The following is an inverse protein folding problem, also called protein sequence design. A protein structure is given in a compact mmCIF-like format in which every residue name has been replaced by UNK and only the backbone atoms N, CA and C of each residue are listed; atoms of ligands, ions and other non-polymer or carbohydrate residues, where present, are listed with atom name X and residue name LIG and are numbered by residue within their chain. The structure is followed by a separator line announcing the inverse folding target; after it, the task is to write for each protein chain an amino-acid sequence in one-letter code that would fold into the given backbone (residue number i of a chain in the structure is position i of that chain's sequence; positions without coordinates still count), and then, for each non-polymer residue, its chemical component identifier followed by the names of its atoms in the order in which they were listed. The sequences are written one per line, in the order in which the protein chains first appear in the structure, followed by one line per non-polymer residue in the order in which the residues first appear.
data_IF_830410657103
#
_entry.id   IF_830410657103
#
_cell.length_a   1.000
_cell.length_b   1.000
_cell.length_c   1.000
_cell.angle_alpha   90.00
_cell.angle_beta   90.00
_cell.angle_gamma   90.00
#
_symmetry.space_group_name_H-M   'P 1'
#
loop_
_entity.id
_entity.type
_entity.pdbx_description
1 polymer ?
#
# COMPACT_ATOMS: atom_id res chain seq x y z
N UNK A 1 -1.72 24.43 -21.50
CA UNK A 1 -1.13 23.12 -20.66
C UNK A 1 -1.30 21.68 -21.60
N UNK A 2 -0.17 21.55 -21.48
CA UNK A 2 -0.18 20.13 -22.48
C UNK A 2 0.71 19.16 -21.24
N UNK A 3 0.11 17.94 -21.24
CA UNK A 3 1.14 17.09 -20.41
C UNK A 3 0.33 15.31 -21.02
N UNK A 4 1.02 14.50 -20.74
CA UNK A 4 0.39 13.06 -20.52
C UNK A 4 -0.48 12.41 -19.87
N UNK A 5 -0.48 12.82 -18.58
CA UNK A 5 -1.04 12.68 -17.57
C UNK A 5 -2.09 13.48 -17.13
N UNK A 6 -3.46 12.93 -16.28
CA UNK A 6 -4.50 14.07 -15.93
C UNK A 6 -5.46 13.61 -14.98
N UNK A 7 -5.43 14.17 -14.09
CA UNK A 7 -6.56 13.61 -13.00
C UNK A 7 -8.07 14.39 -12.90
N UNK A 8 -8.74 13.36 -12.89
CA UNK A 8 -10.36 13.42 -13.27
C UNK A 8 -10.58 13.17 -11.84
N UNK A 9 -11.49 14.38 -11.63
CA UNK A 9 -12.01 14.84 -10.00
C UNK A 9 -13.31 13.51 -9.99
N UNK A 10 -13.37 13.17 -8.61
CA UNK A 10 -15.16 12.41 -8.86
C UNK A 10 -16.05 12.89 -9.14
N UNK A 11 -17.04 12.55 -9.97
CA UNK A 11 -18.29 13.16 -10.49
C UNK A 11 -17.97 14.19 -11.70
N UNK A 12 -16.63 14.53 -12.30
CA UNK A 12 -15.87 15.30 -12.92
C UNK A 12 -15.94 14.93 -14.39
N UNK A 13 -15.35 15.81 -15.15
CA UNK A 13 -14.78 15.28 -16.67
C UNK A 13 -13.99 15.99 -17.00
N UNK A 14 -13.22 15.65 -18.13
CA UNK A 14 -12.03 16.78 -18.57
C UNK A 14 -12.20 16.40 -20.24
N UNK A 15 -12.16 17.50 -20.79
CA UNK A 15 -12.17 17.75 -22.41
C UNK A 15 -10.48 17.52 -22.79
N UNK A 16 -9.97 16.95 -23.71
CA UNK A 16 -8.58 16.32 -24.22
C UNK A 16 -9.04 17.07 -26.06
N UNK A 17 -7.99 17.47 -25.85
CA UNK A 17 -7.53 17.56 -27.70
C UNK A 17 -6.08 17.28 -27.99
N UNK A 18 -5.44 16.25 -29.04
CA UNK A 18 -4.80 16.21 -29.09
C UNK A 18 -4.49 16.00 -30.78
N UNK A 19 -3.12 16.10 -31.13
CA UNK A 19 -3.23 16.20 -32.92
C UNK A 19 -2.79 14.34 -33.32
N UNK A 20 -3.13 13.93 -34.08
CA UNK A 20 -2.89 12.41 -34.85
C UNK A 20 -1.79 13.25 -36.01
N UNK A 21 -0.80 13.29 -35.10
CA UNK A 21 0.05 13.24 -35.99
C UNK A 21 1.53 12.53 -35.61
N UNK A 22 1.41 11.22 -34.80
CA UNK A 22 2.06 10.08 -34.67
C UNK A 22 1.24 9.00 -34.79
N UNK A 23 1.68 8.08 -36.08
CA UNK A 23 1.10 7.01 -36.44
C UNK A 23 1.18 6.19 -35.47
N UNK A 24 0.33 5.02 -34.60
CA UNK A 24 0.92 3.93 -33.67
C UNK A 24 -0.64 3.56 -33.40
N UNK A 25 -0.08 2.68 -31.88
CA UNK A 25 -1.44 2.23 -31.63
C UNK A 25 -0.41 2.40 -30.03
N UNK A 26 -1.63 3.41 -29.20
CA UNK A 26 -1.44 4.08 -27.95
C UNK A 26 -2.91 3.97 -27.37
N UNK A 27 -2.06 3.78 -26.09
CA UNK A 27 -3.13 3.28 -24.91
C UNK A 27 -3.68 4.43 -23.97
N UNK A 28 -5.04 4.50 -24.00
CA UNK A 28 -5.52 5.57 -22.73
C UNK A 28 -6.12 4.66 -21.59
N UNK A 29 -5.83 4.95 -20.63
CA UNK A 29 -6.04 4.21 -19.42
C UNK A 29 -5.93 5.07 -18.18
N UNK A 30 -6.74 4.99 -16.86
CA UNK A 30 -6.55 5.06 -15.53
C UNK A 30 -4.88 4.75 -15.14
N UNK A 31 -3.78 5.37 -14.54
CA UNK A 31 -2.82 5.30 -14.34
C UNK A 31 -2.36 4.60 -12.73
N UNK A 32 -3.86 4.14 -11.98
CA UNK A 32 -4.40 3.36 -11.39
C UNK A 32 -4.13 1.56 -11.67
N UNK A 33 -3.42 0.61 -11.18
CA UNK A 33 -3.04 -0.47 -11.95
C UNK A 33 -4.06 -1.78 -11.52
N UNK A 34 -4.69 -1.30 -10.31
CA UNK A 34 -6.53 -2.23 -10.10
C UNK A 34 -7.49 -1.61 -10.96
N UNK A 35 -7.59 -0.23 -10.99
CA UNK A 35 -8.25 0.34 -12.41
C UNK A 35 -7.65 -0.38 -13.97
N UNK A 36 -6.56 -0.27 -14.37
CA UNK A 36 -6.24 -0.97 -15.54
C UNK A 36 -6.32 -1.84 -15.73
N UNK A 37 -6.02 -3.15 -14.81
CA UNK A 37 -6.53 -4.41 -14.85
C UNK A 37 -7.85 -4.96 -14.54
N UNK A 38 -8.74 -3.70 -14.19
CA UNK A 38 -10.42 -3.85 -14.08
C UNK A 38 -10.37 -3.77 -15.56
N UNK A 39 -10.17 -3.06 -16.41
CA UNK A 39 -10.63 -3.16 -18.13
C UNK A 39 -10.70 -1.55 -18.54
N UNK A 40 -10.80 -0.85 -17.30
CA UNK A 40 -10.44 1.10 -17.37
C UNK A 40 -9.54 1.42 -18.58
N UNK A 41 -9.58 0.75 -19.85
CA UNK A 41 -8.42 1.59 -21.10
C UNK A 41 -9.66 1.50 -22.14
N UNK A 42 -8.78 1.99 -22.87
CA UNK A 42 -9.29 2.55 -24.13
C UNK A 42 -7.55 2.50 -25.13
N UNK A 43 -7.80 2.20 -26.29
CA UNK A 43 -6.83 2.01 -27.33
C UNK A 43 -7.50 2.91 -28.53
N UNK A 44 -6.67 3.67 -29.06
CA UNK A 44 -6.37 4.39 -30.01
C UNK A 44 -5.90 3.61 -31.08
N UNK A 45 -6.18 3.85 -32.83
CA UNK A 45 -5.51 3.44 -33.42
C UNK A 45 -5.03 4.56 -34.55
N UNK A 46 -4.27 4.88 -34.30
CA UNK A 46 -4.05 6.23 -35.57
C UNK A 46 -3.49 6.16 -36.48
N UNK A 47 -3.60 6.56 -37.83
CA UNK A 47 -2.93 5.96 -39.00
C UNK A 47 -2.74 4.95 -39.74
N UNK A 48 -3.46 3.87 -39.32
CA UNK A 48 -3.13 2.69 -39.69
C UNK A 48 -2.53 2.06 -40.48
N UNK A 49 -3.07 2.85 -42.27
CA UNK A 49 -2.50 2.67 -43.02
C UNK A 49 -1.30 2.75 -43.50
N UNK A 50 -1.23 4.49 -42.70
CA UNK A 50 0.24 4.76 -42.93
C UNK A 50 1.62 3.74 -41.73
N UNK A 51 1.43 3.73 -40.66
CA UNK A 51 1.63 2.65 -39.79
C UNK A 51 1.98 1.58 -40.46
N UNK A 52 1.10 0.88 -41.13
CA UNK A 52 1.95 -0.31 -42.08
C UNK A 52 3.16 -0.15 -43.11
N UNK A 53 3.08 0.88 -43.62
CA UNK A 53 4.38 1.20 -44.57
C UNK A 53 5.53 1.76 -44.02
N UNK A 54 4.94 2.18 -42.64
CA UNK A 54 6.68 2.53 -42.09
C UNK A 54 7.11 1.33 -40.74
N UNK A 55 6.21 0.95 -40.56
CA UNK A 55 6.75 -0.16 -39.45
C UNK A 55 6.80 -1.44 -39.35
N UNK A 56 8.10 -1.94 -39.54
CA UNK A 56 8.64 -3.34 -39.84
C UNK A 56 8.38 -3.91 -38.33
N UNK A 57 7.94 -5.08 -37.88
CA UNK A 57 8.19 -5.31 -36.61
C UNK A 57 9.28 -6.10 -36.40
N UNK A 58 9.99 -6.35 -35.98
CA UNK A 58 11.69 -7.05 -35.48
C UNK A 58 10.89 -8.73 -35.06
N UNK A 59 11.77 -9.31 -35.50
CA UNK A 59 11.74 -10.73 -35.28
C UNK A 59 11.20 -11.39 -34.05
N UNK A 60 11.88 -11.21 -33.39
CA UNK A 60 12.32 -11.45 -31.58
C UNK A 60 11.08 -10.75 -31.31
N UNK A 61 10.20 -10.06 -31.76
CA UNK A 61 8.88 -9.43 -30.79
C UNK A 61 7.71 -10.79 -31.34
N UNK A 62 8.05 -11.49 -32.34
CA UNK A 62 7.16 -12.66 -33.18
C UNK A 62 7.90 -13.56 -32.25
N UNK A 63 8.43 -13.83 -31.64
CA UNK A 63 9.58 -15.33 -30.99
C UNK A 63 8.93 -15.13 -30.04
N UNK A 64 8.74 -13.46 -29.10
CA UNK A 64 7.90 -13.56 -27.75
C UNK A 64 6.08 -13.99 -27.93
N UNK A 65 5.68 -13.44 -28.53
CA UNK A 65 4.59 -13.73 -29.32
C UNK A 65 4.21 -15.02 -29.02
N UNK A 66 4.96 -16.05 -29.85
CA UNK A 66 4.80 -17.57 -30.32
C UNK A 66 5.50 -18.04 -28.34
N UNK A 67 6.40 -17.45 -27.63
CA UNK A 67 7.02 -18.74 -26.48
C UNK A 67 5.67 -18.10 -25.69
N UNK A 68 4.82 -16.93 -25.80
CA UNK A 68 3.32 -16.89 -24.90
C UNK A 68 2.26 -17.62 -25.37
N UNK A 69 2.69 -18.38 -26.01
CA UNK A 69 1.05 -18.39 -26.67
C UNK A 69 0.22 -17.26 -27.50
N UNK A 70 0.47 -16.36 -27.91
CA UNK A 70 0.08 -15.51 -27.96
C UNK A 70 -0.38 -15.15 -29.76
N UNK A 71 -1.56 -15.39 -30.72
CA UNK A 71 -1.87 -14.94 -31.70
C UNK A 71 -1.19 -14.44 -32.69
N UNK A 72 -0.79 -13.66 -33.66
CA UNK A 72 0.05 -12.57 -34.30
C UNK A 72 -0.93 -11.90 -35.23
N UNK A 73 -2.09 -12.60 -35.81
CA UNK A 73 -2.88 -12.45 -36.48
C UNK A 73 -4.41 -12.50 -36.08
N UNK A 74 -5.39 -11.57 -36.51
CA UNK A 74 -6.83 -11.63 -36.57
C UNK A 74 -7.05 -10.76 -35.49
N UNK A 75 -7.97 -10.72 -35.09
CA UNK A 75 -8.91 -9.57 -33.87
C UNK A 75 -8.56 -10.27 -32.69
N UNK A 76 -9.33 -8.72 -31.65
CA UNK A 76 -8.89 -9.77 -29.84
C UNK A 76 -9.19 -10.56 -29.72
N UNK A 77 -9.68 -11.73 -30.22
CA UNK A 77 -10.42 -13.32 -29.80
C UNK A 77 -9.45 -13.79 -30.95
N UNK A 78 -8.57 -13.97 -31.97
CA UNK A 78 -7.25 -14.00 -33.00
C UNK A 78 -8.28 -14.69 -34.43
N UNK A 79 -9.50 -13.96 -34.04
CA UNK A 79 -10.30 -14.64 -35.15
C UNK A 79 -9.91 -13.89 -36.61
N UNK A 80 -9.83 -14.38 -37.49
CA UNK A 80 -9.61 -14.15 -38.58
C UNK A 80 -10.07 -14.22 -40.35
N UNK A 81 -11.27 -15.12 -40.10
CA UNK A 81 -12.36 -15.03 -40.78
C UNK A 81 -13.41 -14.23 -41.01
N UNK A 82 -13.97 -13.97 -39.21
CA UNK A 82 -14.88 -13.38 -39.07
C UNK A 82 -14.06 -12.07 -37.85
N UNK A 83 -14.01 -11.20 -38.22
CA UNK A 83 -13.20 -10.06 -37.58
C UNK A 83 -14.45 -9.31 -36.53
N UNK A 84 -15.80 -9.90 -36.52
CA UNK A 84 -16.42 -9.05 -35.37
C UNK A 84 -16.99 -9.93 -34.32
N UNK A 85 -16.85 -11.30 -34.81
CA UNK A 85 -16.75 -12.38 -33.76
C UNK A 85 -15.88 -12.21 -32.93
N UNK A 86 -15.95 -12.01 -31.37
CA UNK A 86 -14.88 -11.73 -30.31
C UNK A 86 -15.33 -13.03 -28.84
N UNK A 87 -15.80 -13.95 -29.58
CA UNK A 87 -15.71 -14.84 -28.65
C UNK A 87 -14.37 -15.63 -28.31
N UNK A 88 -13.88 -15.52 -27.31
CA UNK A 88 -12.53 -16.08 -25.93
C UNK A 88 -11.64 -14.97 -26.56
N UNK A 89 -11.96 -13.32 -26.46
CA UNK A 89 -11.68 -12.50 -26.45
C UNK A 89 -10.94 -12.21 -25.02
N UNK A 90 -9.89 -11.43 -24.14
CA UNK A 90 -9.50 -11.58 -23.28
C UNK A 90 -10.89 -9.81 -22.52
N UNK A 91 -11.50 -11.03 -20.95
CA UNK A 91 -12.13 -9.91 -20.57
C UNK A 91 -11.85 -9.92 -19.29
N UNK A 92 -11.94 -8.51 -18.82
CA UNK A 92 -12.05 -8.23 -17.41
C UNK A 92 -12.50 -9.54 -16.17
N UNK A 93 -11.53 -9.14 -14.94
CA UNK A 93 -11.97 -10.20 -14.40
C UNK A 93 -13.91 -9.70 -13.44
N UNK A 94 -14.36 -10.97 -13.04
CA UNK A 94 -15.48 -10.84 -12.63
C UNK A 94 -15.34 -9.72 -11.32
N UNK A 95 -16.97 -9.23 -11.71
CA UNK A 95 -16.93 -8.20 -10.27
C UNK A 95 -17.02 -9.03 -8.71
N UNK A 96 -16.18 -7.92 -8.26
CA UNK A 96 -16.34 -8.47 -6.68
C UNK A 96 -17.67 -8.89 -6.46
N UNK A 97 -17.99 -9.79 -5.52
CA UNK A 97 -19.34 -10.26 -4.90
C UNK A 97 -19.95 -9.32 -3.92
N UNK A 98 -21.17 -8.34 -4.29
CA UNK A 98 -21.66 -7.38 -3.39
C UNK A 98 -21.73 -7.94 -1.28
N UNK A 99 -21.00 -7.33 -1.02
CA UNK A 99 -20.96 -7.33 0.74
C UNK A 99 -19.60 -7.90 0.99
N UNK A 100 -19.69 -8.46 2.66
CA UNK A 100 -19.00 -8.65 3.18
C UNK A 100 -18.57 -10.38 2.72
N UNK A 101 -17.46 -11.02 2.54
CA UNK A 101 -17.25 -12.39 2.84
C UNK A 101 -17.53 -12.95 3.82
N UNK A 102 -17.72 -14.30 3.88
CA UNK A 102 -17.58 -14.75 5.81
C UNK A 102 -16.04 -14.43 6.06
N UNK A 103 -15.10 -14.80 5.21
CA UNK A 103 -13.83 -14.92 5.78
C UNK A 103 -13.47 -13.19 5.82
N UNK A 104 -14.28 -11.94 5.60
CA UNK A 104 -14.09 -10.64 5.80
C UNK A 104 -15.43 -10.65 7.05
N UNK A 105 -16.33 -11.22 7.61
CA UNK A 105 -16.85 -10.75 8.60
C UNK A 105 -16.33 -11.11 9.91
N UNK A 106 -15.38 -12.95 9.43
CA UNK A 106 -15.29 -13.46 10.70
C UNK A 106 -13.72 -12.82 10.75
N UNK A 107 -12.95 -11.82 10.10
CA UNK A 107 -11.51 -11.35 10.13
C UNK A 107 -12.17 -9.85 10.69
N UNK A 108 -13.32 -9.11 10.57
CA UNK A 108 -13.74 -7.95 11.67
C UNK A 108 -14.21 -7.88 12.82
N UNK A 109 -14.96 -9.62 12.85
CA UNK A 109 -15.17 -9.45 14.20
C UNK A 109 -14.16 -10.07 15.30
N UNK A 110 -12.64 -10.67 14.69
CA UNK A 110 -11.86 -10.94 15.96
C UNK A 110 -10.71 -9.38 15.83
N UNK A 111 -11.23 -8.61 14.53
CA UNK A 111 -10.23 -7.39 14.93
C UNK A 111 -10.87 -6.48 15.71
N UNK A 112 -12.46 -6.49 16.09
CA UNK A 112 -13.26 -6.27 16.85
C UNK A 112 -12.67 -6.12 18.60
N UNK A 113 -13.10 -7.95 18.48
CA UNK A 113 -12.65 -8.47 19.68
C UNK A 113 -11.43 -8.33 20.36
N UNK A 114 -10.53 -7.96 19.85
CA UNK A 114 -8.79 -7.75 19.64
C UNK A 114 -8.35 -6.03 20.37
N UNK A 115 -8.92 -5.16 19.62
CA UNK A 115 -9.55 -4.33 19.82
C UNK A 115 -10.21 -3.70 21.02
N UNK A 116 -11.47 -4.07 21.60
CA UNK A 116 -11.80 -4.38 22.83
C UNK A 116 -10.98 -4.59 23.82
N UNK A 117 -10.64 -5.73 23.82
CA UNK A 117 -9.60 -6.37 24.50
C UNK A 117 -8.37 -5.46 25.04
N UNK A 118 -7.68 -4.74 23.91
CA UNK A 118 -6.47 -4.02 23.95
C UNK A 118 -7.06 -2.59 24.97
N UNK A 119 -8.03 -2.23 24.74
CA UNK A 119 -8.71 -0.80 25.54
C UNK A 119 -8.64 -1.59 27.07
N UNK A 120 -9.31 -2.65 27.33
CA UNK A 120 -9.40 -3.32 28.69
C UNK A 120 -8.75 -3.47 29.29
N UNK A 121 -7.92 -4.47 28.61
CA UNK A 121 -6.00 -4.45 29.05
C UNK A 121 -5.39 -2.96 29.37
N UNK A 122 -5.68 -1.59 28.90
CA UNK A 122 -4.75 -0.92 29.07
C UNK A 122 -6.06 0.17 29.76
N UNK A 123 -6.95 -0.14 30.60
CA UNK A 123 -7.77 0.45 31.22
C UNK A 123 -7.79 -0.21 32.69
N UNK A 124 -7.22 -1.77 32.62
CA UNK A 124 -7.26 -2.44 33.82
C UNK A 124 -5.37 -2.16 34.33
N UNK A 125 -4.45 -2.00 33.64
CA UNK A 125 -3.27 -1.55 33.76
C UNK A 125 -2.92 0.19 34.46
N UNK A 126 -3.72 0.78 33.83
CA UNK A 126 -4.14 2.28 34.09
C UNK A 126 -4.36 2.20 35.40
N UNK A 127 -5.78 1.37 35.87
CA UNK A 127 -6.10 1.79 37.03
C UNK A 127 -5.84 0.38 38.33
N UNK A 128 -4.89 -0.10 38.09
CA UNK A 128 -4.11 -0.99 39.19
C UNK A 128 -3.54 -0.11 39.34
N UNK A 129 -3.90 0.30 40.96
CA UNK A 129 -2.77 0.51 42.10
C UNK A 129 -0.96 0.15 42.03
N UNK A 130 -0.40 1.30 42.27
CA UNK A 130 1.20 0.75 42.24
C UNK A 130 1.28 -0.93 43.63
N UNK A 131 1.35 -2.04 42.84
CA UNK A 131 1.88 -2.44 43.40
C UNK A 131 3.34 -2.43 44.16
N UNK A 132 3.44 -1.83 45.34
CA UNK A 132 4.02 -1.19 46.41
C UNK A 132 3.30 -0.32 47.09
N UNK A 133 3.63 -1.11 48.22
CA UNK A 133 2.48 -0.73 49.29
C UNK A 133 3.34 1.22 49.84
N UNK A 134 2.52 1.99 50.21
CA UNK A 134 2.98 3.31 50.86
C UNK A 134 4.03 3.20 51.90
N UNK A 135 4.42 1.42 52.55
CA UNK A 135 5.53 1.20 53.16
C UNK A 135 6.85 1.06 52.36
N UNK A 136 6.82 0.48 51.60
CA UNK A 136 8.14 0.05 50.52
C UNK A 136 8.28 1.17 50.20
N UNK A 137 8.44 2.08 49.79
CA UNK A 137 8.65 3.43 49.22
C UNK A 137 8.93 4.31 50.87
N UNK A 138 8.47 4.31 51.65
CA UNK A 138 8.98 5.03 53.07
C UNK A 138 10.31 4.22 53.65
N UNK A 139 10.39 2.62 53.77
CA UNK A 139 11.30 1.44 54.26
C UNK A 139 12.77 2.31 53.11
N UNK A 140 12.73 2.26 51.86
CA UNK A 140 13.65 3.18 51.21
C UNK A 140 14.47 4.04 51.28
N UNK A 141 13.36 5.44 51.24
CA UNK A 141 13.71 6.58 51.72
C UNK A 141 14.52 6.72 53.17
N UNK A 142 14.12 5.94 54.25
CA UNK A 142 14.42 6.06 55.62
C UNK A 142 16.22 5.39 55.20
N UNK A 143 16.01 4.07 54.77
CA UNK A 143 17.07 3.32 54.31
C UNK A 143 18.60 4.79 53.88
N UNK A 144 17.94 5.18 52.76
CA UNK A 144 18.85 6.29 52.02
C UNK A 144 19.41 7.60 52.87
N UNK A 145 18.25 8.09 53.65
CA UNK A 145 18.68 8.87 54.68
C UNK A 145 19.79 8.23 55.93
N UNK A 146 19.49 7.41 56.25
CA UNK A 146 20.37 6.38 57.23
C UNK A 146 21.82 6.14 57.05
N UNK A 147 21.55 6.03 55.69
CA UNK A 147 23.03 5.71 55.45
C UNK A 147 23.70 7.13 54.69
N UNK A 148 22.81 8.40 54.66
CA UNK A 148 23.45 9.71 53.86
C UNK A 148 23.97 10.80 55.46
N UNK A 149 22.92 10.04 56.36
CA UNK A 149 23.28 10.19 57.92
C UNK A 149 24.75 9.75 58.23
N UNK A 150 24.91 8.72 58.27
CA UNK A 150 26.10 7.87 58.75
C UNK A 150 26.81 8.33 58.17
N UNK A 151 27.44 8.48 56.43
CA UNK A 151 28.25 9.22 55.96
C UNK A 151 28.64 10.57 56.12
N UNK A 152 27.67 11.19 56.60
CA UNK A 152 28.14 13.11 56.74
C UNK A 152 29.09 13.03 57.72
N UNK A 153 29.24 12.56 58.87
CA UNK A 153 30.42 12.65 59.56
C UNK A 153 31.80 12.43 59.31
N UNK A 154 31.99 11.40 58.61
CA UNK A 154 33.10 11.14 57.27
C UNK A 154 33.80 11.84 56.59
N UNK A 155 32.53 12.37 56.05
CA UNK A 155 32.67 13.46 54.69
C UNK A 155 33.15 15.02 55.10
N UNK A 156 32.66 15.00 56.04
CA UNK A 156 33.02 16.39 57.10
C UNK A 156 34.35 16.42 57.29
N UNK A 157 34.56 15.02 58.34
CA UNK A 157 36.08 15.05 58.51
C UNK A 157 37.14 15.19 57.52
N UNK A 158 36.89 14.57 56.83
CA UNK A 158 37.77 14.60 55.29
C UNK A 158 37.62 15.85 54.73
N UNK A 159 36.85 17.04 54.52
CA UNK A 159 36.88 18.45 54.27
C UNK A 159 37.26 19.32 54.95
N UNK A 160 37.20 18.78 56.29
CA UNK A 160 38.26 19.75 57.28
C UNK A 160 39.82 19.71 57.45
N UNK A 161 40.07 18.24 56.87
CA UNK A 161 41.54 18.36 56.51
C UNK A 161 42.56 17.58 57.91
N UNK A 162 41.59 17.20 58.77
CA UNK A 162 41.75 16.40 60.20
C UNK A 162 42.30 14.75 59.62
N UNK A 163 43.49 14.78 58.97
CA UNK A 163 43.80 13.53 58.80
C UNK A 163 45.41 13.37 59.43
N UNK A 164 45.36 13.19 60.65
CA UNK A 164 46.69 12.73 61.08
C UNK A 164 47.02 11.53 60.95
N UNK A 165 48.51 11.16 60.69
CA UNK A 165 48.77 10.11 60.15
C UNK A 165 48.76 8.88 61.19
#
# INVERSE_FOLDING_TARGET
MRRDTLVVWPNGNIVLRFKADNPGIWLFHCHIEWHVTSGLMATFVEAPLELQKTIAIPQDHFDVCTAGDVPVAGNAAANTQNLLDLKGQNTPPRPLPGGFTTRGIVAFVFSCIAGVLGVCVVAWYGLAGPTGGESDFQEDYDLVTSEASRALPDALARANGTETE
#
